data_IF_703130358307
#
_entry.id   IF_703130358307
#
_cell.length_a   1.000
_cell.length_b   1.000
_cell.length_c   1.000
_cell.angle_alpha   90.00
_cell.angle_beta   90.00
_cell.angle_gamma   90.00
#
_symmetry.space_group_name_H-M   'P 1'
#
loop_
_entity.id
_entity.type
_entity.pdbx_description
1 polymer ?
#
# COMPACT_ATOMS: atom_id res chain seq x y z
N UNK A 1 12.40 -30.34 39.79
CA UNK A 1 13.10 -28.53 40.36
C UNK A 1 12.40 -27.73 41.33
N UNK A 2 12.63 -27.61 42.86
CA UNK A 2 11.78 -28.02 43.86
C UNK A 2 11.87 -26.11 44.18
N UNK A 3 10.82 -25.33 44.14
CA UNK A 3 10.97 -24.01 44.67
C UNK A 3 10.52 -23.96 45.95
N UNK A 4 11.93 -23.27 46.50
CA UNK A 4 11.91 -23.12 47.90
C UNK A 4 10.73 -22.26 48.58
N UNK A 5 9.82 -22.84 49.33
CA UNK A 5 9.17 -21.30 49.93
C UNK A 5 10.01 -20.46 50.89
N UNK A 6 10.25 -19.22 50.63
CA UNK A 6 10.47 -17.93 51.21
C UNK A 6 9.35 -17.35 51.84
N UNK A 7 10.25 -16.82 53.02
CA UNK A 7 9.22 -16.06 54.08
C UNK A 7 8.47 -15.00 53.73
N UNK A 8 7.07 -14.85 54.14
CA UNK A 8 6.30 -13.98 53.82
C UNK A 8 6.19 -12.77 54.27
N UNK A 9 6.93 -12.55 55.13
CA UNK A 9 6.88 -11.41 55.78
C UNK A 9 7.59 -10.32 54.90
N UNK A 10 8.67 -10.58 54.10
CA UNK A 10 9.03 -9.39 53.67
C UNK A 10 8.50 -9.07 51.97
N UNK A 11 7.79 -10.38 51.25
CA UNK A 11 6.83 -10.30 50.28
C UNK A 11 5.69 -8.99 50.03
N UNK A 12 4.87 -9.61 51.01
CA UNK A 12 3.80 -9.44 51.11
C UNK A 12 3.97 -7.63 51.36
N UNK A 13 5.15 -6.91 51.51
CA UNK A 13 5.47 -5.11 51.90
C UNK A 13 5.95 -5.33 50.10
N UNK A 14 6.43 -5.81 49.28
CA UNK A 14 7.04 -5.29 47.78
C UNK A 14 5.92 -6.07 46.90
N UNK A 15 4.84 -6.61 47.26
CA UNK A 15 3.35 -7.00 46.17
C UNK A 15 2.35 -5.46 46.27
N UNK A 16 2.84 -5.32 47.85
CA UNK A 16 1.57 -4.32 48.43
C UNK A 16 1.76 -2.80 47.39
N UNK A 17 3.41 -2.75 47.22
CA UNK A 17 3.49 -1.43 46.72
C UNK A 17 3.83 -1.14 45.18
N UNK A 18 3.58 -2.63 44.65
CA UNK A 18 3.51 -2.86 43.20
C UNK A 18 2.33 -2.34 42.76
N UNK A 19 1.38 -3.20 43.76
CA UNK A 19 -0.12 -3.24 43.52
C UNK A 19 -0.59 -1.82 43.31
N UNK A 20 -0.13 -0.96 44.66
CA UNK A 20 -0.05 0.17 44.67
C UNK A 20 0.26 1.65 43.31
N UNK A 21 0.92 1.26 43.24
CA UNK A 21 1.57 2.05 41.48
C UNK A 21 1.41 1.54 40.54
N UNK A 22 0.79 -0.16 40.15
CA UNK A 22 0.11 -0.03 38.83
C UNK A 22 -1.24 0.69 39.10
N UNK A 23 -2.07 0.95 40.52
CA UNK A 23 -3.25 1.24 40.60
C UNK A 23 -3.14 2.77 40.28
N UNK A 24 -2.00 3.64 40.78
CA UNK A 24 -1.69 4.77 40.70
C UNK A 24 -0.91 5.34 39.03
N UNK A 25 -0.91 4.39 38.51
CA UNK A 25 -0.08 4.82 36.87
C UNK A 25 -1.67 4.28 35.76
N UNK A 26 -2.40 3.15 36.41
CA UNK A 26 -3.69 3.15 35.60
C UNK A 26 -4.52 4.40 35.66
N UNK A 27 -4.63 5.17 36.68
CA UNK A 27 -5.31 6.31 36.83
C UNK A 27 -5.04 7.21 35.96
N UNK A 28 -4.15 6.99 36.48
CA UNK A 28 -3.04 8.66 35.67
C UNK A 28 -3.21 8.36 34.01
N UNK A 29 -2.96 7.27 33.60
CA UNK A 29 -3.40 7.04 32.22
C UNK A 29 -4.94 7.22 31.98
N UNK A 30 -5.83 6.86 32.50
CA UNK A 30 -6.81 7.40 31.85
C UNK A 30 -7.50 8.93 32.42
N UNK A 31 -6.75 9.55 33.14
CA UNK A 31 -7.09 10.45 33.78
C UNK A 31 -6.67 11.60 32.32
N UNK A 32 -5.08 11.05 31.65
CA UNK A 32 -4.44 11.74 30.25
C UNK A 32 -5.47 11.41 29.33
N UNK A 33 -5.83 10.70 29.20
CA UNK A 33 -6.20 9.84 27.69
C UNK A 33 -8.05 10.71 28.04
N UNK A 34 -8.60 11.18 29.17
CA UNK A 34 -9.89 11.93 28.80
C UNK A 34 -9.68 13.33 28.91
N UNK A 35 -8.90 14.01 28.34
CA UNK A 35 -8.53 15.94 28.11
C UNK A 35 -8.86 16.06 26.66
N UNK A 36 -8.68 14.62 25.59
CA UNK A 36 -9.43 15.60 24.70
C UNK A 36 -11.15 15.71 24.01
N UNK A 37 -11.57 16.54 24.79
CA UNK A 37 -12.98 17.03 24.55
C UNK A 37 -13.26 17.26 23.06
N UNK A 38 -14.28 16.95 22.92
CA UNK A 38 -14.75 17.39 21.18
C UNK A 38 -15.04 19.09 21.07
N UNK A 39 -14.02 19.19 20.11
CA UNK A 39 -14.38 20.89 20.01
C UNK A 39 -15.99 21.39 19.65
N UNK A 40 -16.53 21.55 20.08
CA UNK A 40 -18.03 21.69 19.85
C UNK A 40 -17.63 23.40 18.94
N UNK A 41 -18.34 22.90 17.92
CA UNK A 41 -18.09 24.38 16.84
C UNK A 41 -19.16 25.56 17.49
N UNK A 42 -18.18 26.57 17.38
CA UNK A 42 -19.11 28.06 17.50
C UNK A 42 -19.49 28.57 16.51
N UNK A 43 -20.41 28.92 16.52
CA UNK A 43 -20.88 29.56 15.13
C UNK A 43 -19.80 30.97 15.34
N UNK A 44 -19.71 31.27 13.54
CA UNK A 44 -18.79 32.09 13.07
C UNK A 44 -19.76 33.48 12.66
N UNK A 45 -19.46 34.85 13.19
CA UNK A 45 -20.23 35.79 12.72
C UNK A 45 -20.00 35.27 11.29
N UNK A 46 -21.57 35.66 10.43
CA UNK A 46 -21.62 35.76 9.13
C UNK A 46 -20.92 37.40 8.28
N UNK A 47 -20.26 37.40 7.78
CA UNK A 47 -19.35 38.55 6.76
C UNK A 47 -20.92 39.07 6.23
N UNK A 48 -21.26 40.11 6.15
CA UNK A 48 -22.11 41.10 5.50
C UNK A 48 -22.21 40.85 4.25
N UNK A 49 -22.61 40.42 3.11
CA UNK A 49 -22.45 40.87 1.73
C UNK A 49 -21.99 42.73 1.28
N UNK A 50 -21.52 43.02 0.85
CA UNK A 50 -21.19 44.11 -0.27
C UNK A 50 -20.99 43.85 -1.26
N UNK A 51 -21.97 43.98 -2.13
CA UNK A 51 -22.30 43.89 -3.93
C UNK A 51 -20.60 44.95 -4.45
N UNK A 52 -19.38 44.45 -4.61
CA UNK A 52 -19.14 45.38 -5.25
C UNK A 52 -18.52 44.36 -6.52
N UNK A 53 -18.53 44.77 -7.99
CA UNK A 53 -18.34 43.88 -8.87
C UNK A 53 -16.73 43.53 -9.23
N UNK A 54 -16.19 42.39 -8.96
CA UNK A 54 -14.50 41.96 -9.09
C UNK A 54 -14.67 42.04 -10.88
N UNK A 55 -13.66 42.63 -11.39
CA UNK A 55 -13.11 42.20 -12.31
C UNK A 55 -12.40 41.47 -12.71
N UNK A 56 -12.78 40.11 -13.41
CA UNK A 56 -11.80 39.01 -13.71
C UNK A 56 -10.75 39.20 -14.49
N UNK A 57 -9.76 39.22 -12.99
CA UNK A 57 -8.07 38.93 -14.07
C UNK A 57 -8.17 37.48 -13.87
N UNK A 58 -7.66 36.98 -15.12
CA UNK A 58 -7.10 35.15 -15.36
C UNK A 58 -6.05 34.76 -14.41
N UNK A 59 -6.57 34.23 -13.46
CA UNK A 59 -5.40 33.43 -12.60
C UNK A 59 -4.65 32.45 -13.55
N UNK A 60 -3.20 32.82 -13.46
CA UNK A 60 -2.21 31.68 -14.43
C UNK A 60 -2.07 30.54 -14.39
N UNK A 61 -2.76 29.57 -15.01
CA UNK A 61 -2.68 28.20 -15.29
C UNK A 61 -1.74 27.96 -14.91
N UNK A 62 -1.36 26.69 -13.78
CA UNK A 62 -0.30 25.94 -13.56
C UNK A 62 0.05 25.84 -14.64
N UNK A 63 1.64 25.96 -14.84
CA UNK A 63 2.23 25.40 -15.62
C UNK A 63 2.45 24.34 -15.71
N UNK A 64 2.18 23.01 -16.06
CA UNK A 64 2.19 21.55 -16.24
C UNK A 64 3.55 21.22 -15.74
N UNK A 65 4.22 21.00 -14.34
CA UNK A 65 5.05 21.06 -13.90
C UNK A 65 5.97 19.17 -14.25
N UNK A 66 4.88 18.53 -15.06
CA UNK A 66 5.68 17.52 -15.22
C UNK A 66 5.58 17.33 -17.00
N UNK A 67 5.46 18.58 -17.67
CA UNK A 67 5.54 18.77 -19.49
C UNK A 67 6.24 17.83 -19.89
N UNK A 68 8.29 18.20 -19.01
CA UNK A 68 9.27 17.35 -19.75
C UNK A 68 9.28 16.38 -19.21
N UNK A 69 8.55 15.29 -18.61
CA UNK A 69 8.71 14.36 -18.25
C UNK A 69 8.94 13.45 -19.21
N UNK A 70 9.07 12.24 -18.88
CA UNK A 70 9.02 10.78 -19.66
C UNK A 70 7.89 9.84 -19.66
N UNK A 71 7.53 9.09 -20.63
CA UNK A 71 6.47 8.86 -20.45
C UNK A 71 6.60 6.85 -20.35
N UNK A 72 6.26 5.95 -19.24
CA UNK A 72 6.46 4.70 -19.18
C UNK A 72 4.93 3.78 -19.40
N UNK A 73 5.30 3.15 -19.79
CA UNK A 73 4.00 2.26 -20.07
C UNK A 73 3.75 1.04 -20.13
N UNK A 74 3.66 -0.23 -19.38
CA UNK A 74 3.54 -1.47 -19.47
C UNK A 74 2.02 -1.96 -19.94
N UNK A 75 1.90 -2.49 -21.22
CA UNK A 75 0.76 -3.00 -22.17
C UNK A 75 0.33 -4.21 -21.52
N UNK A 76 1.52 -5.07 -20.84
CA UNK A 76 0.62 -6.54 -20.40
C UNK A 76 -0.02 -6.46 -19.03
N UNK A 77 0.22 -5.48 -18.58
CA UNK A 77 -0.39 -5.42 -16.66
C UNK A 77 -1.30 -4.63 -17.64
N UNK A 78 -0.96 -3.40 -18.01
CA UNK A 78 -1.99 -2.18 -18.96
C UNK A 78 -1.98 -1.13 -17.91
N UNK A 79 -0.80 -0.33 -17.27
CA UNK A 79 -0.56 0.96 -16.75
C UNK A 79 0.48 1.92 -17.49
N UNK A 80 0.26 3.04 -16.73
CA UNK A 80 1.43 3.98 -17.66
C UNK A 80 1.32 4.97 -16.55
N UNK A 81 2.40 5.60 -16.53
CA UNK A 81 3.05 6.87 -15.38
C UNK A 81 4.01 7.98 -16.02
N UNK A 82 4.15 9.14 -15.36
CA UNK A 82 4.83 10.07 -16.10
C UNK A 82 6.32 9.63 -15.01
N UNK A 83 7.43 10.46 -15.10
CA UNK A 83 8.46 10.31 -14.57
C UNK A 83 9.54 11.33 -15.09
N UNK A 84 10.73 11.78 -14.16
CA UNK A 84 11.44 12.85 -14.34
C UNK A 84 12.82 12.03 -15.43
N UNK A 85 12.98 12.65 -16.57
CA UNK A 85 14.54 12.46 -17.73
C UNK A 85 15.63 11.55 -16.90
N UNK A 86 15.57 12.22 -15.67
CA UNK A 86 17.09 11.67 -15.33
C UNK A 86 16.86 10.31 -14.25
N UNK A 87 15.50 10.03 -14.34
CA UNK A 87 15.12 8.79 -13.51
C UNK A 87 15.44 7.64 -13.94
N UNK A 88 15.77 6.26 -13.60
CA UNK A 88 15.71 5.15 -14.28
C UNK A 88 14.74 4.03 -14.34
N UNK A 89 13.94 3.72 -15.29
CA UNK A 89 13.17 2.47 -15.05
C UNK A 89 14.03 1.55 -16.00
N UNK A 90 13.90 0.43 -15.23
CA UNK A 90 14.30 -0.88 -15.01
C UNK A 90 12.82 -2.17 -14.88
N UNK A 91 12.50 -2.07 -16.37
CA UNK A 91 11.17 -2.71 -16.59
C UNK A 91 11.40 -4.19 -16.78
N UNK A 92 11.41 -5.23 -16.07
CA UNK A 92 11.40 -6.23 -15.77
C UNK A 92 9.69 -7.08 -15.53
N UNK A 93 8.79 -6.56 -15.37
CA UNK A 93 7.91 -7.15 -15.06
C UNK A 93 6.60 -7.23 -15.79
N UNK A 94 6.24 -8.85 -15.73
CA UNK A 94 5.49 -9.53 -16.46
C UNK A 94 4.44 -9.82 -15.49
N UNK A 95 3.37 -10.81 -15.88
CA UNK A 95 2.33 -11.27 -15.18
C UNK A 95 3.31 -12.69 -13.68
N UNK A 96 3.16 -12.64 -12.94
CA UNK A 96 3.90 -13.88 -12.14
C UNK A 96 5.42 -13.49 -12.15
N UNK A 97 5.81 -12.13 -12.83
CA UNK A 97 7.42 -12.28 -11.89
C UNK A 97 7.36 -10.58 -11.68
N UNK A 98 8.47 -10.76 -10.55
CA UNK A 98 8.73 -9.77 -10.06
C UNK A 98 9.91 -9.01 -10.91
N UNK A 99 10.05 -7.82 -11.33
CA UNK A 99 9.13 -6.14 -10.97
C UNK A 99 9.43 -5.15 -11.99
N UNK A 100 9.14 -4.37 -11.61
CA UNK A 100 9.38 -2.75 -12.30
C UNK A 100 10.01 -2.20 -11.67
N UNK A 101 11.45 -1.69 -11.36
CA UNK A 101 12.36 -0.77 -10.26
C UNK A 101 12.18 0.80 -10.91
N UNK A 102 12.22 1.23 -10.51
CA UNK A 102 12.01 2.79 -10.94
C UNK A 102 12.67 4.05 -9.61
N UNK A 103 14.23 4.57 -10.19
CA UNK A 103 15.08 4.91 -9.35
C UNK A 103 15.52 6.29 -9.96
N UNK A 104 15.27 7.21 -9.05
CA UNK A 104 15.54 8.83 -8.78
C UNK A 104 16.87 9.16 -9.45
N UNK A 105 17.92 8.56 -9.84
CA UNK A 105 19.76 8.29 -10.20
C UNK A 105 19.07 7.87 -11.94
N UNK A 106 20.19 7.87 -12.54
CA UNK A 106 20.41 7.61 -13.79
C UNK A 106 21.54 6.31 -13.99
N UNK A 107 22.37 6.10 -13.04
CA UNK A 107 23.58 5.26 -12.92
C UNK A 107 23.17 4.37 -11.02
N UNK A 108 21.93 3.41 -11.16
CA UNK A 108 22.22 2.44 -9.57
C UNK A 108 22.83 1.68 -9.25
N UNK A 109 24.05 1.71 -8.61
CA UNK A 109 24.54 0.55 -8.44
C UNK A 109 23.28 -0.33 -7.62
N UNK A 110 23.48 -1.75 -7.69
CA UNK A 110 22.14 -2.88 -6.75
C UNK A 110 22.88 -2.77 -5.37
N UNK A 111 22.18 -1.95 -4.64
CA UNK A 111 22.43 -1.83 -2.83
C UNK A 111 22.62 -0.15 -3.07
N UNK A 112 21.98 0.37 -3.23
CA UNK A 112 22.99 1.86 -3.64
C UNK A 112 21.94 2.59 -2.71
N UNK A 113 20.67 2.34 -2.88
CA UNK A 113 18.96 2.74 -2.12
C UNK A 113 19.56 2.04 -0.40
N UNK A 114 20.14 0.86 -0.47
CA UNK A 114 20.39 0.75 1.42
C UNK A 114 22.14 1.18 1.80
N UNK A 115 22.57 2.48 1.03
CA UNK A 115 23.76 2.79 1.44
C UNK A 115 23.57 4.58 1.10
N UNK A 116 22.74 4.76 0.58
CA UNK A 116 23.27 7.21 0.12
C UNK A 116 21.88 7.15 -0.46
N UNK A 117 20.64 7.42 0.17
CA UNK A 117 19.79 8.66 -0.67
C UNK A 117 19.00 8.44 -1.79
N UNK A 118 19.11 7.35 -2.55
CA UNK A 118 18.95 6.91 -3.99
C UNK A 118 17.56 6.58 -3.07
N UNK A 119 16.82 7.29 -3.99
CA UNK A 119 14.76 6.66 -4.26
C UNK A 119 14.88 5.43 -5.15
N UNK A 120 14.45 4.54 -4.29
CA UNK A 120 13.67 3.12 -5.41
C UNK A 120 12.69 3.15 -4.77
N UNK A 121 11.39 3.25 -6.32
CA UNK A 121 10.50 2.84 -6.25
C UNK A 121 10.15 1.22 -6.91
N UNK A 122 9.87 0.12 -5.66
CA UNK A 122 9.39 -1.22 -6.69
C UNK A 122 8.32 -1.12 -7.07
N UNK A 123 7.25 -2.07 -7.98
CA UNK A 123 5.95 -2.13 -8.17
C UNK A 123 6.28 -3.70 -8.44
N UNK A 124 4.91 -3.99 -8.20
CA UNK A 124 4.31 -5.19 -7.88
C UNK A 124 2.80 -5.57 -8.66
N UNK A 125 2.70 -6.29 -9.46
CA UNK A 125 1.33 -6.30 -9.38
C UNK A 125 0.64 -8.26 -9.00
N UNK A 126 -0.05 -7.73 -8.57
CA UNK A 126 -0.68 -8.68 -7.11
C UNK A 126 -2.24 -9.69 -7.56
N UNK A 127 -3.00 -10.48 -8.30
CA UNK A 127 -4.15 -11.23 -8.20
C UNK A 127 -4.19 -12.06 -7.41
N UNK A 128 -5.18 -11.42 -6.17
CA UNK A 128 -5.65 -12.46 -5.15
C UNK A 128 -6.99 -12.48 -5.21
N UNK A 129 -7.86 -13.72 -5.91
CA UNK A 129 -8.81 -13.78 -5.87
C UNK A 129 -10.05 -13.64 -4.48
N UNK A 130 -9.04 -14.25 -3.42
CA UNK A 130 -9.82 -14.51 -1.78
C UNK A 130 -9.96 -13.05 -1.51
N UNK A 131 -9.78 -11.44 -2.05
CA UNK A 131 -10.20 -10.41 -1.59
C UNK A 131 -11.13 -9.98 -2.90
N UNK A 132 -12.40 -9.87 -1.41
CA UNK A 132 -13.74 -9.56 -2.15
C UNK A 132 -13.83 -7.67 -1.87
N UNK A 133 -13.49 -6.92 -0.42
CA UNK A 133 -13.32 -5.46 -0.61
C UNK A 133 -12.12 -5.20 0.28
N UNK A 134 -11.81 -3.86 -0.09
CA UNK A 134 -11.01 -2.62 0.22
C UNK A 134 -10.36 -3.59 2.17
N UNK A 135 -11.50 -3.49 2.39
CA UNK A 135 -11.06 -3.39 4.15
C UNK A 135 -10.18 -5.27 4.61
N UNK A 136 -10.78 -5.82 3.86
CA UNK A 136 -10.26 -7.50 4.10
C UNK A 136 -8.80 -7.15 3.73
N UNK A 137 -8.64 -6.66 2.06
CA UNK A 137 -7.05 -6.69 1.86
C UNK A 137 -6.21 -5.89 2.96
N UNK A 138 -6.83 -4.33 3.53
CA UNK A 138 -6.22 -3.88 4.43
C UNK A 138 -5.77 -4.72 5.73
N UNK A 139 -6.75 -5.12 6.57
CA UNK A 139 -6.73 -6.26 7.35
C UNK A 139 -5.43 -7.89 6.77
N UNK A 140 -6.04 -7.91 6.01
CA UNK A 140 -4.47 -8.99 5.07
C UNK A 140 -3.34 -8.40 5.40
N UNK A 141 -3.44 -7.11 5.00
CA UNK A 141 -2.03 -6.49 4.99
C UNK A 141 -1.57 -6.28 6.17
N UNK A 142 -2.00 -5.65 7.21
CA UNK A 142 -1.95 -5.74 8.76
C UNK A 142 -1.49 -6.75 9.25
N UNK A 143 -2.34 -7.91 9.16
CA UNK A 143 -1.74 -8.63 9.54
C UNK A 143 -0.66 -9.73 9.38
N UNK A 144 -0.18 -10.23 7.79
CA UNK A 144 0.84 -10.01 7.25
C UNK A 144 2.39 -9.20 7.70
N UNK A 145 1.88 -8.48 8.30
CA UNK A 145 2.98 -7.41 8.55
C UNK A 145 3.21 -7.74 9.98
N UNK A 146 2.46 -8.13 11.05
CA UNK A 146 2.46 -8.00 12.49
C UNK A 146 3.17 -9.68 12.63
N UNK A 147 3.12 -10.88 11.46
CA UNK A 147 3.06 -11.63 11.71
C UNK A 147 4.75 -12.24 10.55
N UNK A 148 5.04 -11.27 9.89
CA UNK A 148 6.36 -11.55 9.35
C UNK A 148 7.82 -10.50 10.45
N UNK A 149 8.63 -11.28 11.03
CA UNK A 149 9.87 -10.84 11.57
C UNK A 149 10.62 -9.87 11.14
N UNK A 150 9.89 -9.48 10.17
CA UNK A 150 9.85 -8.18 9.46
C UNK A 150 10.18 -6.92 10.04
N UNK A 151 11.21 -6.14 10.78
CA UNK A 151 12.04 -4.73 11.07
C UNK A 151 10.33 -4.04 11.24
N UNK A 152 9.49 -3.90 12.21
CA UNK A 152 8.72 -2.72 12.57
C UNK A 152 7.46 -2.98 11.48
N UNK A 153 6.32 -3.05 12.51
CA UNK A 153 4.53 -3.68 12.16
C UNK A 153 4.00 -2.25 11.05
N UNK A 154 3.19 -2.13 10.06
CA UNK A 154 2.98 -1.28 9.41
C UNK A 154 1.80 -0.10 10.47
N UNK A 155 2.29 1.03 10.52
CA UNK A 155 2.07 2.19 11.60
C UNK A 155 0.90 3.04 11.58
N UNK A 156 0.32 3.00 9.70
CA UNK A 156 -0.47 4.12 9.75
C UNK A 156 -0.92 3.79 8.69
N UNK A 157 -1.82 3.55 8.14
CA UNK A 157 -2.84 3.94 6.77
C UNK A 157 -3.77 5.47 6.29
N UNK A 158 -3.25 5.51 5.14
CA UNK A 158 -4.00 7.02 4.48
C UNK A 158 -4.57 6.78 3.37
N UNK A 159 -6.14 7.41 3.12
CA UNK A 159 -6.45 6.84 1.59
C UNK A 159 -5.70 8.54 0.72
N UNK A 160 -5.38 8.29 -0.23
CA UNK A 160 -4.95 9.45 -1.14
C UNK A 160 -5.74 9.40 -2.37
N UNK A 161 -6.54 10.07 -2.45
CA UNK A 161 -7.17 10.27 -3.52
C UNK A 161 -6.29 10.84 -4.88
N UNK A 162 -5.57 10.42 -5.90
CA UNK A 162 -5.01 10.54 -7.02
C UNK A 162 -6.27 11.37 -7.94
N UNK A 163 -6.29 12.77 -7.68
CA UNK A 163 -6.81 14.21 -8.68
C UNK A 163 -8.22 13.09 -9.32
N UNK A 164 -9.69 13.09 -8.83
CA UNK A 164 -10.86 13.54 -9.39
C UNK A 164 -10.92 12.81 -10.77
N UNK A 165 -10.32 11.92 -11.59
CA UNK A 165 -10.46 11.63 -13.09
C UNK A 165 -10.46 10.30 -13.42
N UNK A 166 -9.99 9.25 -12.18
CA UNK A 166 -9.83 8.15 -12.19
C UNK A 166 -10.33 7.37 -11.06
N UNK A 167 -10.65 7.80 -10.27
CA UNK A 167 -11.50 7.06 -8.97
C UNK A 167 -10.37 6.07 -7.70
N UNK A 168 -9.38 6.94 -7.99
CA UNK A 168 -8.26 5.46 -7.40
C UNK A 168 -7.87 5.88 -6.38
N UNK A 169 -8.14 4.95 -5.53
CA UNK A 169 -8.02 4.47 -4.11
C UNK A 169 -6.53 4.36 -3.44
N UNK A 170 -5.59 5.19 -3.50
CA UNK A 170 -4.35 4.50 -3.20
C UNK A 170 -3.97 4.59 -2.24
N UNK A 171 -3.70 3.28 -1.02
CA UNK A 171 -3.52 3.03 0.03
C UNK A 171 -1.80 3.24 0.43
N UNK A 172 -1.71 4.19 1.17
CA UNK A 172 -0.49 4.55 1.50
C UNK A 172 -0.22 4.11 2.51
N UNK A 173 0.84 3.09 3.51
CA UNK A 173 1.01 2.78 4.47
C UNK A 173 2.56 3.40 4.74
N UNK A 174 2.86 3.45 6.24
CA UNK A 174 4.14 3.89 6.61
C UNK A 174 4.55 2.41 7.27
N UNK A 175 5.80 1.87 6.47
CA UNK A 175 6.14 0.96 7.97
C UNK A 175 7.56 1.39 8.00
N UNK A 176 8.23 0.85 9.11
CA UNK A 176 9.60 1.06 9.54
C UNK A 176 10.77 1.22 8.30
N UNK A 177 12.09 1.29 9.04
CA UNK A 177 13.15 1.47 8.13
C UNK A 177 12.74 2.20 6.74
N UNK A 178 11.84 3.83 7.18
CA UNK A 178 12.06 4.44 5.70
C UNK A 178 11.63 3.99 4.49
N UNK A 179 10.22 3.33 4.60
CA UNK A 179 9.94 2.86 3.70
C UNK A 179 8.43 3.44 3.75
N UNK A 180 7.77 3.06 2.02
CA UNK A 180 6.31 3.78 2.05
C UNK A 180 5.91 2.68 1.52
N UNK A 181 4.74 2.21 1.84
CA UNK A 181 3.96 1.16 0.29
C UNK A 181 2.39 1.84 0.06
N UNK A 182 2.54 1.50 -1.19
CA UNK A 182 1.37 1.95 -1.77
C UNK A 182 0.01 0.81 -2.13
N UNK A 183 -0.84 1.04 -2.22
CA UNK A 183 -1.41 -0.31 -3.05
C UNK A 183 -2.58 0.26 -3.77
N UNK A 184 -2.58 0.18 -5.17
CA UNK A 184 -3.24 0.68 -6.25
C UNK A 184 -3.97 -0.21 -7.08
N UNK A 185 -5.78 -0.06 -6.28
CA UNK A 185 -6.47 -0.59 -6.96
C UNK A 185 -7.10 -0.57 -8.93
N UNK A 186 -7.04 -1.83 -9.72
CA UNK A 186 -7.35 -1.67 -10.87
C UNK A 186 -8.67 -1.46 -10.80
N UNK A 187 -9.16 -2.18 -10.04
CA UNK A 187 -10.87 -1.88 -10.02
C UNK A 187 -11.52 -1.64 -8.75
N UNK A 188 -12.59 -1.14 -8.20
CA UNK A 188 -13.70 -1.19 -7.47
C UNK A 188 -13.16 -2.38 -6.08
N UNK A 189 -13.04 -3.47 -6.59
CA UNK A 189 -13.23 -4.63 -6.02
C UNK A 189 -11.72 -4.88 -5.38
N UNK A 190 -10.72 -4.62 -5.36
CA UNK A 190 -9.01 -4.90 -4.66
C UNK A 190 -8.54 -5.89 -4.98
N UNK A 191 -9.08 -6.86 -5.92
CA UNK A 191 -8.94 -7.96 -6.75
C UNK A 191 -7.43 -7.97 -7.52
N UNK A 192 -7.30 -7.15 -8.27
CA UNK A 192 -6.23 -6.66 -8.87
C UNK A 192 -5.54 -5.26 -8.26
N UNK A 193 -4.18 -5.57 -7.89
CA UNK A 193 -3.74 -4.43 -7.48
C UNK A 193 -2.17 -4.22 -7.77
N UNK A 194 -1.85 -2.72 -8.02
CA UNK A 194 -0.54 -2.71 -8.28
C UNK A 194 0.00 -2.04 -6.48
N UNK A 195 1.26 -3.10 -6.31
CA UNK A 195 1.57 -2.98 -5.16
C UNK A 195 2.65 -2.25 -5.21
N UNK A 196 3.13 -1.34 -4.48
CA UNK A 196 4.59 -0.25 -4.82
C UNK A 196 5.25 -0.06 -3.26
N UNK A 197 6.07 -0.67 -3.23
CA UNK A 197 7.23 -0.44 -2.52
C UNK A 197 8.31 0.93 -2.88
N UNK A 198 8.05 2.13 -1.70
CA UNK A 198 9.49 2.92 -1.69
C UNK A 198 10.19 3.06 -0.81
N UNK A 199 11.60 2.99 -1.38
CA UNK A 199 12.69 3.14 -0.48
C UNK A 199 12.83 4.38 -0.19
N UNK A 200 12.95 5.20 1.21
CA UNK A 200 13.97 6.41 0.70
C UNK A 200 12.94 7.64 -0.11
N UNK A 201 11.83 7.76 0.28
CA UNK A 201 10.62 8.47 -0.64
C UNK A 201 10.86 9.60 -0.86
N UNK A 202 11.13 10.17 -1.93
CA UNK A 202 11.11 11.68 -2.69
C UNK A 202 9.87 12.34 -2.94
N UNK A 203 9.26 13.62 -2.20
CA UNK A 203 8.19 14.42 -2.12
C UNK A 203 7.67 14.21 -3.86
N UNK A 204 8.96 13.93 -4.86
CA UNK A 204 8.80 14.57 -6.35
C UNK A 204 7.87 12.63 -6.73
N UNK A 205 8.02 11.70 -6.27
CA UNK A 205 7.69 10.43 -5.92
C UNK A 205 6.02 10.45 -5.84
N UNK A 206 5.20 11.18 -5.19
CA UNK A 206 4.01 11.80 -5.01
C UNK A 206 3.66 12.43 -6.51
N UNK A 207 4.15 13.08 -7.29
CA UNK A 207 4.00 14.05 -8.58
C UNK A 207 4.06 12.61 -9.41
N UNK A 208 4.73 11.50 -9.94
CA UNK A 208 4.58 10.19 -10.28
C UNK A 208 2.99 9.52 -10.15
N UNK A 209 2.79 9.07 -9.03
CA UNK A 209 2.13 8.61 -8.79
C UNK A 209 0.29 9.08 -9.15
N UNK A 210 0.98 11.06 -8.74
CA UNK A 210 -0.28 11.71 -9.36
C UNK A 210 -0.48 11.49 -10.93
N UNK A 211 0.58 10.86 -11.69
CA UNK A 211 0.11 10.88 -13.08
C UNK A 211 -0.28 9.26 -13.60
N UNK A 212 -0.33 8.63 -12.76
CA UNK A 212 -0.68 6.92 -13.10
C UNK A 212 -2.11 7.18 -12.90
N UNK A 213 -1.87 5.80 -14.38
CA UNK A 213 -3.08 5.77 -15.05
C UNK A 213 -3.42 4.22 -15.22
N UNK A 214 -4.00 3.29 -15.33
CA UNK A 214 -4.91 2.21 -15.83
C UNK A 214 -5.10 2.54 -17.23
N UNK A 215 -4.37 1.80 -17.93
CA UNK A 215 -5.05 1.99 -19.50
C UNK A 215 -5.85 0.40 -19.90
N UNK A 216 -5.98 0.02 -20.60
CA UNK A 216 -7.37 -1.06 -21.49
C UNK A 216 -5.51 -2.05 -21.61
N UNK A 217 -5.28 -2.94 -20.44
CA UNK A 217 -4.83 -4.43 -20.48
C UNK A 217 -4.89 -5.05 -21.34
N UNK A 218 -4.72 -6.38 -21.60
CA UNK A 218 -5.11 -7.68 -22.00
C UNK A 218 -6.20 -7.75 -20.43
N UNK A 219 -6.73 -8.86 -20.18
CA UNK A 219 -7.71 -9.25 -19.60
C UNK A 219 -6.42 -9.69 -18.22
N UNK A 220 -6.15 -9.97 -17.49
CA UNK A 220 -4.77 -10.40 -16.18
C UNK A 220 -5.10 -11.97 -16.00
N UNK A 221 -6.73 -12.42 -15.79
CA UNK A 221 -6.98 -13.45 -15.61
C UNK A 221 -7.39 -14.37 -16.84
N UNK A 222 -6.72 -13.98 -18.11
CA UNK A 222 -6.36 -14.71 -19.40
C UNK A 222 -4.65 -15.08 -18.96
N UNK A 223 -4.53 -16.29 -18.88
CA UNK A 223 -3.64 -17.38 -19.01
C UNK A 223 -2.51 -17.37 -17.74
N UNK A 224 -3.81 -16.60 -16.59
CA UNK A 224 -2.92 -16.94 -15.23
C UNK A 224 -3.38 -18.36 -15.38
N UNK A 225 -2.01 -19.07 -14.24
CA UNK A 225 -1.94 -20.76 -13.66
C UNK A 225 -3.30 -21.08 -12.97
N UNK A 226 -3.63 -22.03 -13.23
CA UNK A 226 -4.60 -22.97 -12.74
C UNK A 226 -4.57 -24.30 -12.41
N UNK A 227 -5.57 -24.86 -11.72
CA UNK A 227 -5.31 -26.36 -11.01
C UNK A 227 -4.36 -26.91 -10.24
N UNK A 228 -3.78 -28.12 -10.38
CA UNK A 228 -2.71 -28.60 -9.56
C UNK A 228 -3.91 -29.08 -7.96
N UNK A 229 -3.15 -29.66 -6.81
CA UNK A 229 -3.89 -30.05 -5.52
C UNK A 229 -3.94 -28.82 -4.77
N UNK A 230 -4.17 -29.25 -3.33
CA UNK A 230 -4.06 -28.10 -2.06
C UNK A 230 -2.68 -27.48 -2.12
N UNK A 231 -2.24 -28.37 -2.38
CA UNK A 231 -0.49 -27.83 -1.91
C UNK A 231 0.05 -27.31 -3.30
N UNK A 232 -0.81 -26.95 -4.23
CA UNK A 232 0.19 -26.29 -5.90
C UNK A 232 -0.32 -25.02 -5.82
N UNK A 233 0.34 -24.65 -6.73
CA UNK A 233 0.75 -22.61 -7.27
C UNK A 233 -0.73 -22.51 -7.95
N UNK A 234 -1.71 -23.61 -8.19
CA UNK A 234 -2.67 -23.35 -9.59
C UNK A 234 -4.09 -23.04 -8.68
N UNK A 235 -4.49 -21.96 -8.93
CA UNK A 235 -6.01 -21.54 -7.87
C UNK A 235 -7.27 -22.02 -8.38
N UNK A 236 -8.24 -21.73 -8.07
CA UNK A 236 -9.53 -21.68 -9.09
C UNK A 236 -9.55 -20.13 -10.11
N UNK A 237 -10.24 -20.74 -11.16
CA UNK A 237 -10.52 -19.40 -11.88
C UNK A 237 -11.35 -18.74 -11.08
N UNK A 238 -10.95 -16.83 -11.07
CA UNK A 238 -12.45 -16.19 -10.41
C UNK A 238 -13.23 -16.65 -11.65
N UNK A 239 -14.93 -16.00 -11.15
CA UNK A 239 -15.78 -16.17 -11.74
C UNK A 239 -15.95 -15.66 -13.60
N UNK A 240 -16.45 -16.25 -14.48
CA UNK A 240 -16.75 -15.67 -15.63
C UNK A 240 -15.27 -15.96 -16.76
N UNK A 241 -14.14 -17.09 -15.73
CA UNK A 241 -13.21 -18.10 -16.29
C UNK A 241 -13.24 -19.24 -15.97
N UNK A 242 -12.98 -20.22 -16.80
CA UNK A 242 -13.00 -21.45 -16.66
C UNK A 242 -11.49 -22.31 -17.03
N UNK A 243 -10.69 -22.74 -16.23
CA UNK A 243 -9.49 -23.65 -16.38
C UNK A 243 -9.62 -24.29 -17.34
N UNK A 244 -8.56 -24.29 -18.58
CA UNK A 244 -8.15 -25.36 -19.63
C UNK A 244 -6.48 -25.70 -18.94
N UNK A 245 -6.48 -27.05 -19.67
CA UNK A 245 -5.75 -28.03 -19.46
C UNK A 245 -5.18 -27.94 -20.93
N UNK A 246 -3.77 -28.30 -20.86
CA UNK A 246 -3.06 -28.66 -22.54
C UNK A 246 -3.57 -29.95 -23.09
N UNK A 247 -3.25 -30.64 -23.82
CA UNK A 247 -4.03 -31.86 -24.00
C UNK A 247 -2.81 -32.75 -23.46
N UNK A 248 -1.71 -32.81 -23.18
CA UNK A 248 -0.81 -33.58 -22.50
C UNK A 248 -0.60 -33.42 -21.12
N UNK A 249 -1.90 -32.80 -20.48
CA UNK A 249 -2.50 -32.50 -18.78
C UNK A 249 -1.63 -33.94 -18.26
N UNK A 250 -1.08 -33.57 -16.99
CA UNK A 250 -1.14 -34.74 -15.93
C UNK A 250 -1.97 -34.23 -14.75
N UNK A 251 -2.86 -35.67 -14.48
CA UNK A 251 -3.39 -35.34 -13.21
C UNK A 251 -2.34 -34.66 -12.09
N UNK A 252 -2.98 -33.60 -11.72
CA UNK A 252 -2.45 -32.77 -10.15
C UNK A 252 -1.42 -32.08 -10.71
N UNK A 253 -1.15 -31.57 -11.84
CA UNK A 253 -0.29 -30.52 -12.44
C UNK A 253 -0.53 -29.31 -12.51
N UNK A 254 -0.14 -27.96 -12.21
CA UNK A 254 -0.17 -26.77 -12.13
C UNK A 254 0.10 -26.27 -13.47
N UNK A 255 -0.26 -26.78 -14.63
CA UNK A 255 -0.49 -26.04 -15.80
C UNK A 255 -1.05 -25.86 -16.47
N UNK A 256 -2.69 -25.80 -15.78
CA UNK A 256 -3.91 -25.26 -16.21
C UNK A 256 -3.91 -23.75 -16.62
N UNK A 257 -4.46 -23.03 -17.29
CA UNK A 257 -4.86 -21.87 -17.85
C UNK A 257 -6.18 -21.56 -17.56
N UNK A 258 -6.52 -19.82 -16.95
CA UNK A 258 -7.31 -19.36 -16.97
C UNK A 258 -7.71 -19.24 -18.29
N UNK A 259 -9.16 -19.23 -19.23
CA UNK A 259 -9.80 -18.96 -19.78
C UNK A 259 -10.79 -18.22 -19.71
N UNK A 260 -11.51 -16.73 -20.09
CA UNK A 260 -12.69 -16.33 -20.46
C UNK A 260 -13.70 -17.22 -20.84
N UNK A 261 -14.98 -17.44 -20.06
CA UNK A 261 -15.86 -18.32 -21.02
C UNK A 261 -16.55 -17.86 -22.15
#
# INVERSE_FOLDING_TARGET
MSFGNMNQKGFTNIILVVVVVTLLGVVGYFAFVKKSEPIVQQPTPTPSQTNTPVSSTPTPTPKDETSNWQSHSNTEIGFSFKYPQTWKVEDGMKINTCCLNVFNSTNPYQGDFLKQNVMKAQFQYEVDASVSNKQQYIDGLIKSSSESEMETPISRSSVISVQNKNGLDIVKFTGGVGSVGYVIPRKQNFFEVLYVIVWNPDSTFEKVLSTLKFTNAADPTVGRVCGGGVMAKGGACPTGYTCKFPADHSLGADDGICVKN
#
